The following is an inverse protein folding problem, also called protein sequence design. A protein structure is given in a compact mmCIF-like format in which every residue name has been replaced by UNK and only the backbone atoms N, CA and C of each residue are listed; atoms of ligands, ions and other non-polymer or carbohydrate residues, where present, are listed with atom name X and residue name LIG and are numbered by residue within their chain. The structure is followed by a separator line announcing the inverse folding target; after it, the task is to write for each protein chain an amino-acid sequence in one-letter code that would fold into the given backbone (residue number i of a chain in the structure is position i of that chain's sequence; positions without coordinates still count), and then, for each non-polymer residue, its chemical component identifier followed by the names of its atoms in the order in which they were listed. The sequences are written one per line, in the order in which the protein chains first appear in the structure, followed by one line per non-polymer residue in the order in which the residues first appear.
data_IF_953550668451
#
_entry.id   IF_953550668451
#
_cell.length_a   1.000
_cell.length_b   1.000
_cell.length_c   1.000
_cell.angle_alpha   90.00
_cell.angle_beta   90.00
_cell.angle_gamma   90.00
#
_symmetry.space_group_name_H-M   'P 1'
#
loop_
_entity.id
_entity.type
_entity.pdbx_description
1 polymer ?
#
# COMPACT_ATOMS: atom_id res chain seq x y z
N UNK A 1 14.00 -7.65 17.74
CA UNK A 1 13.00 -6.47 18.58
C UNK A 1 13.67 -5.87 19.57
N UNK A 2 14.32 -4.49 19.80
CA UNK A 2 14.67 -4.08 20.94
C UNK A 2 13.35 -4.37 21.79
N UNK A 3 13.33 -4.24 22.40
CA UNK A 3 11.85 -3.56 24.19
C UNK A 3 11.62 -2.71 23.94
N UNK A 4 10.75 -2.15 22.84
CA UNK A 4 10.24 -0.35 23.70
C UNK A 4 9.57 -0.96 24.46
N UNK A 5 9.99 -0.09 26.36
CA UNK A 5 9.13 -0.09 27.30
C UNK A 5 8.06 1.28 27.18
N UNK A 6 6.98 0.93 26.75
CA UNK A 6 6.36 1.52 26.37
C UNK A 6 5.17 2.08 27.88
N UNK A 7 5.21 3.41 28.03
CA UNK A 7 4.58 4.01 29.34
C UNK A 7 2.71 4.07 28.89
N UNK A 8 2.16 3.96 29.98
CA UNK A 8 0.87 3.66 30.41
C UNK A 8 -0.34 4.87 29.21
N UNK A 9 0.40 6.29 29.24
CA UNK A 9 -0.50 6.87 28.51
C UNK A 9 -0.17 6.74 26.96
N UNK A 10 0.97 6.04 26.40
CA UNK A 10 1.64 5.67 25.25
C UNK A 10 0.58 4.31 24.75
N UNK A 11 0.43 3.71 25.67
CA UNK A 11 -0.52 2.75 25.53
C UNK A 11 -1.82 2.84 25.02
N UNK A 12 -2.48 3.84 26.12
CA UNK A 12 -3.93 4.21 25.55
C UNK A 12 -3.94 4.99 24.55
N UNK A 13 -2.96 6.06 23.97
CA UNK A 13 -2.93 6.43 23.09
C UNK A 13 -3.11 5.99 21.92
N UNK A 14 -2.24 4.68 21.74
CA UNK A 14 -1.68 3.59 20.41
C UNK A 14 -3.32 3.00 20.49
N UNK A 15 -3.77 1.97 21.86
CA UNK A 15 -4.80 1.70 21.51
C UNK A 15 -6.07 2.26 20.86
N UNK A 16 -6.10 3.10 21.02
CA UNK A 16 -6.65 4.68 20.59
C UNK A 16 -6.75 5.06 18.97
N UNK A 17 -6.07 4.85 18.57
CA UNK A 17 -5.70 5.49 17.33
C UNK A 17 -5.08 4.66 16.26
N UNK A 18 -4.40 3.70 16.93
CA UNK A 18 -4.04 2.32 15.76
C UNK A 18 -4.98 1.66 15.15
N UNK A 19 -6.47 1.04 16.01
CA UNK A 19 -7.85 0.54 15.08
C UNK A 19 -8.27 1.45 14.09
N UNK A 20 -8.35 2.89 14.61
CA UNK A 20 -8.82 4.03 13.70
C UNK A 20 -8.01 4.19 12.55
N UNK A 21 -7.29 4.02 12.89
CA UNK A 21 -6.63 4.11 11.04
C UNK A 21 -6.29 3.15 10.29
N UNK A 22 -5.53 1.80 11.19
CA UNK A 22 -5.77 0.60 10.40
C UNK A 22 -6.85 0.49 9.40
N UNK A 23 -8.29 1.09 9.81
CA UNK A 23 -9.71 1.03 9.60
C UNK A 23 -9.56 2.20 8.37
N UNK A 24 -9.07 3.29 8.71
CA UNK A 24 -9.18 4.59 7.49
C UNK A 24 -8.23 3.99 6.27
N UNK A 25 -6.98 3.37 6.67
CA UNK A 25 -6.32 2.39 5.27
C UNK A 25 -6.88 1.45 4.73
N UNK A 26 -8.29 0.97 4.89
CA UNK A 26 -9.32 -0.21 4.45
C UNK A 26 -8.11 -1.30 5.26
N UNK A 27 -7.58 -1.67 5.98
CA UNK A 27 -6.75 -2.12 6.82
C UNK A 27 -5.34 -2.56 5.59
N UNK A 28 -4.99 -2.44 4.48
CA UNK A 28 -3.74 -1.72 3.68
C UNK A 28 -2.74 -1.99 4.59
N UNK A 29 -2.52 -1.31 5.83
CA UNK A 29 -1.61 -1.73 7.08
C UNK A 29 -2.46 -1.67 8.22
N UNK A 30 -1.31 -3.07 9.30
CA UNK A 30 -2.08 -3.30 10.71
C UNK A 30 -1.65 -2.55 11.75
N UNK A 31 -2.43 -2.73 12.84
CA UNK A 31 -1.90 -1.95 13.53
C UNK A 31 -0.65 -1.92 14.05
N UNK A 32 0.09 -3.58 13.98
CA UNK A 32 1.44 -3.45 14.49
C UNK A 32 2.51 -2.83 13.24
N UNK A 33 2.01 -2.69 12.33
CA UNK A 33 2.80 -2.28 11.23
C UNK A 33 2.79 -0.53 11.57
N UNK A 34 1.57 0.03 11.72
CA UNK A 34 1.57 1.25 12.03
C UNK A 34 2.28 1.60 13.12
N UNK A 35 2.21 0.98 14.67
CA UNK A 35 2.94 0.93 15.41
C UNK A 35 4.20 1.02 15.27
N UNK A 36 4.99 -0.19 14.63
CA UNK A 36 6.32 -0.30 14.10
C UNK A 36 6.81 1.33 13.72
N UNK A 37 6.36 1.60 12.58
CA UNK A 37 6.56 2.97 11.75
C UNK A 37 6.07 3.97 13.03
N UNK A 38 5.71 4.10 13.66
CA UNK A 38 5.66 4.79 14.92
C UNK A 38 6.65 5.02 15.67
N UNK A 39 7.39 3.76 15.69
CA UNK A 39 8.66 3.74 16.65
C UNK A 39 9.68 4.03 15.80
N UNK A 40 9.78 4.41 14.69
CA UNK A 40 10.83 4.91 14.12
C UNK A 40 11.36 6.45 14.56
N UNK A 41 10.37 7.17 15.38
CA UNK A 41 10.13 8.42 16.01
C UNK A 41 11.05 8.26 17.06
N UNK A 42 11.46 9.87 17.64
CA UNK A 42 11.48 10.40 18.77
C UNK A 42 9.80 10.25 19.49
N UNK A 43 9.92 10.21 20.94
CA UNK A 43 9.12 9.49 21.89
C UNK A 43 8.16 11.44 21.55
N UNK A 44 8.62 12.18 21.87
CA UNK A 44 8.23 13.15 21.35
C UNK A 44 6.92 13.82 19.80
N UNK A 45 7.45 12.43 19.49
CA UNK A 45 7.04 13.10 18.08
C UNK A 45 5.99 12.25 17.88
N UNK A 46 5.63 11.09 18.47
CA UNK A 46 4.92 10.26 18.60
C UNK A 46 3.08 10.79 18.29
N UNK A 47 2.72 11.83 18.51
CA UNK A 47 1.84 12.78 18.26
C UNK A 47 1.50 13.25 17.16
N UNK A 48 3.03 13.99 16.70
CA UNK A 48 2.89 14.24 15.34
C UNK A 48 2.99 13.18 14.45
N UNK A 49 3.70 11.96 14.25
CA UNK A 49 3.33 11.04 13.45
C UNK A 49 1.70 10.26 13.38
N UNK A 50 1.17 10.48 14.19
CA UNK A 50 -0.43 9.82 14.10
C UNK A 50 -1.36 11.06 13.96
N UNK A 51 -0.94 12.48 13.88
CA UNK A 51 -1.32 13.61 13.18
C UNK A 51 -1.34 13.50 11.77
N UNK A 52 -0.13 13.26 11.40
CA UNK A 52 0.13 12.99 10.11
C UNK A 52 -0.59 12.00 9.28
N UNK A 53 -0.82 11.19 9.53
CA UNK A 53 -1.81 9.65 9.51
C UNK A 53 -2.76 9.95 8.96
N UNK A 54 -3.61 10.97 10.07
CA UNK A 54 -5.19 11.17 9.75
C UNK A 54 -5.03 12.04 8.70
N UNK A 55 -4.36 12.43 7.83
CA UNK A 55 -4.67 13.42 6.47
C UNK A 55 -3.80 12.31 5.66
N UNK A 56 -3.56 11.26 5.81
CA UNK A 56 -2.79 10.63 4.58
C UNK A 56 -4.20 9.55 4.28
N UNK A 57 -4.38 9.99 2.30
CA UNK A 57 -5.47 9.18 1.90
C UNK A 57 -4.49 8.13 1.34
N UNK A 58 -4.89 7.02 1.44
CA UNK A 58 -4.60 5.55 1.03
C UNK A 58 -5.39 5.54 -0.18
N UNK A 59 -5.18 4.88 -1.89
CA UNK A 59 -6.40 4.57 -2.38
C UNK A 59 -5.55 2.86 -2.28
N UNK A 60 -7.06 2.18 -2.71
CA UNK A 60 -6.79 0.73 -2.79
C UNK A 60 -7.59 0.80 -4.46
N UNK A 61 -7.35 -0.05 -5.21
CA UNK A 61 -7.66 -1.13 -6.33
C UNK A 61 -8.86 -0.43 -6.90
N UNK A 62 -9.74 -0.56 -6.10
CA UNK A 62 -11.47 -0.41 -6.39
C UNK A 62 -11.80 1.40 -6.66
N UNK A 63 -11.11 2.11 -5.67
CA UNK A 63 -11.24 3.49 -5.73
C UNK A 63 -10.47 3.94 -6.91
N UNK A 64 -9.60 3.18 -7.05
CA UNK A 64 -8.68 3.51 -8.50
C UNK A 64 -9.12 2.83 -9.71
N UNK A 65 -9.69 1.93 -10.12
CA UNK A 65 -10.88 1.28 -10.68
C UNK A 65 -12.02 2.50 -10.78
N UNK A 66 -12.72 3.12 -9.58
CA UNK A 66 -14.20 4.21 -9.78
C UNK A 66 -13.55 5.35 -10.05
N UNK A 67 -12.34 5.62 -9.71
CA UNK A 67 -12.18 7.14 -10.27
C UNK A 67 -11.77 6.86 -11.44
N UNK A 68 -11.07 6.43 -12.52
CA UNK A 68 -10.71 6.54 -13.37
C UNK A 68 -12.46 6.34 -14.33
N UNK A 69 -12.95 5.57 -14.15
CA UNK A 69 -14.51 5.33 -14.25
C UNK A 69 -15.37 6.41 -14.23
N UNK A 70 -14.83 7.41 -13.33
CA UNK A 70 -15.59 8.03 -13.54
C UNK A 70 -15.42 9.78 -13.76
N UNK A 71 -13.94 9.64 -13.81
CA UNK A 71 -13.00 10.53 -14.78
C UNK A 71 -12.87 10.42 -16.39
N UNK A 72 -13.16 9.00 -16.84
CA UNK A 72 -13.12 8.34 -17.76
C UNK A 72 -14.51 9.37 -18.46
N UNK A 73 -15.79 8.78 -17.64
CA UNK A 73 -16.80 9.33 -18.11
C UNK A 73 -17.40 11.08 -18.41
N UNK A 74 -16.29 11.40 -17.31
CA UNK A 74 -16.59 13.03 -17.73
C UNK A 74 -15.92 14.09 -18.79
N UNK A 75 -14.63 12.63 -19.15
CA UNK A 75 -14.31 12.90 -21.35
C UNK A 75 -14.99 12.44 -21.86
N UNK A 76 -15.86 11.30 -21.56
CA UNK A 76 -17.16 10.81 -22.70
C UNK A 76 -18.06 12.06 -22.99
N UNK A 77 -18.44 12.65 -22.10
CA UNK A 77 -19.87 13.40 -21.42
C UNK A 77 -19.23 14.74 -22.10
N UNK A 78 -18.22 14.91 -22.81
CA UNK A 78 -17.29 16.40 -23.63
C UNK A 78 -16.77 16.19 -24.81
N UNK A 79 -17.02 14.80 -25.09
CA UNK A 79 -16.73 14.22 -27.15
C UNK A 79 -18.19 13.83 -27.56
N UNK A 80 -17.53 13.72 -28.92
CA UNK A 80 -18.98 13.25 -29.21
C UNK A 80 -19.00 11.93 -29.58
N UNK A 81 -20.08 11.23 -29.80
CA UNK A 81 -19.82 9.68 -29.55
C UNK A 81 -18.87 8.82 -30.91
N UNK A 82 -19.11 9.41 -32.10
CA UNK A 82 -18.42 8.98 -32.97
C UNK A 82 -16.72 8.86 -33.21
N UNK A 83 -16.01 10.06 -31.97
CA UNK A 83 -14.57 10.14 -32.35
C UNK A 83 -14.34 8.59 -31.32
N UNK A 84 -12.97 8.34 -32.04
CA UNK A 84 -12.39 7.30 -31.29
C UNK A 84 -11.25 8.14 -30.41
N UNK A 85 -11.09 6.85 -29.45
CA UNK A 85 -10.18 7.64 -27.99
C UNK A 85 -8.88 6.68 -27.69
N UNK A 86 -8.33 7.58 -27.95
CA UNK A 86 -6.58 6.75 -27.87
C UNK A 86 -6.32 7.01 -26.87
N UNK A 87 -5.95 5.90 -25.99
CA UNK A 87 -5.27 5.72 -24.63
C UNK A 87 -3.89 5.67 -24.52
N UNK A 88 -3.08 6.09 -23.69
CA UNK A 88 -1.86 6.26 -23.50
C UNK A 88 -1.45 6.38 -22.34
N UNK A 89 -0.69 5.70 -21.50
CA UNK A 89 -0.06 5.68 -20.24
C UNK A 89 0.88 6.45 -20.21
N UNK A 90 1.11 7.34 -19.50
CA UNK A 90 2.15 8.67 -19.37
C UNK A 90 3.03 8.09 -18.33
N UNK A 91 4.32 7.28 -19.13
CA UNK A 91 5.30 7.21 -18.41
C UNK A 91 6.16 6.21 -18.94
N UNK A 92 7.48 5.85 -19.23
CA UNK A 92 8.07 4.77 -19.64
C UNK A 92 7.66 3.18 -19.56
N UNK A 93 7.23 2.32 -20.03
CA UNK A 93 7.17 0.50 -19.97
C UNK A 93 8.26 0.84 -18.90
N UNK A 94 6.77 -0.43 -18.30
CA UNK A 94 7.59 -0.58 -16.50
C UNK A 94 7.92 0.37 -15.31
N UNK A 95 6.96 1.36 -15.55
CA UNK A 95 7.18 2.00 -14.14
C UNK A 95 5.48 1.58 -13.76
N UNK A 96 4.99 3.09 -13.67
CA UNK A 96 3.11 2.97 -12.98
C UNK A 96 2.21 2.68 -14.55
N UNK A 97 2.97 3.05 -15.91
CA UNK A 97 1.91 2.78 -17.37
C UNK A 97 1.32 1.88 -17.50
N UNK A 98 1.63 0.52 -17.06
CA UNK A 98 1.19 -1.05 -17.21
C UNK A 98 0.07 -0.81 -16.41
N UNK A 99 -0.38 -0.32 -14.98
CA UNK A 99 -0.88 -0.87 -13.91
C UNK A 99 -1.90 -0.26 -14.62
N UNK A 100 -1.63 1.36 -14.66
CA UNK A 100 -3.28 2.13 -14.93
C UNK A 100 -3.64 2.17 -16.51
N UNK A 101 -2.80 0.93 -17.38
CA UNK A 101 -4.21 0.74 -18.15
C UNK A 101 -4.36 -0.93 -17.38
N UNK A 102 -3.70 -1.51 -16.73
CA UNK A 102 -4.54 -2.67 -16.35
C UNK A 102 -6.04 -2.17 -15.48
N UNK A 103 -6.44 -1.33 -14.78
CA UNK A 103 -6.85 -0.54 -13.54
C UNK A 103 -8.52 -0.01 -14.78
N UNK A 104 -7.91 1.01 -15.61
CA UNK A 104 -8.51 1.28 -16.57
C UNK A 104 -9.63 0.16 -17.34
N UNK A 105 -8.73 -1.07 -17.88
CA UNK A 105 -9.53 -2.16 -18.44
C UNK A 105 -10.77 -2.99 -17.79
N UNK A 106 -10.43 -2.42 -16.50
CA UNK A 106 -11.38 -2.84 -15.00
C UNK A 106 -12.52 -2.16 -15.07
N UNK A 107 -12.89 -1.01 -15.60
CA UNK A 107 -14.06 -0.20 -15.48
C UNK A 107 -15.07 -0.36 -16.24
N UNK A 108 -16.16 0.06 -15.95
CA UNK A 108 -17.48 -0.56 -16.52
C UNK A 108 -17.57 0.33 -17.71
N UNK A 109 -16.57 1.44 -17.53
CA UNK A 109 -16.60 2.47 -18.92
C UNK A 109 -15.81 2.12 -20.16
N UNK A 110 -14.62 1.45 -20.12
CA UNK A 110 -13.93 0.59 -20.70
C UNK A 110 -14.85 -0.54 -21.48
N UNK A 111 -15.89 -1.53 -20.66
CA UNK A 111 -17.06 -2.23 -21.05
C UNK A 111 -17.51 -1.87 -21.93
N UNK A 112 -18.55 -0.93 -21.62
CA UNK A 112 -19.36 -0.80 -22.46
C UNK A 112 -18.99 -0.04 -23.79
N UNK A 113 -17.60 0.96 -23.74
CA UNK A 113 -17.05 1.37 -24.95
C UNK A 113 -16.09 0.84 -25.61
N UNK A 114 -15.77 -0.03 -25.20
CA UNK A 114 -14.52 -0.86 -25.95
C UNK A 114 -14.50 -0.91 -27.45
N UNK A 115 -15.06 -0.89 -28.15
CA UNK A 115 -15.26 -0.54 -29.39
C UNK A 115 -14.67 0.95 -30.08
N UNK A 116 -14.65 1.97 -29.04
CA UNK A 116 -14.21 3.77 -29.05
C UNK A 116 -12.71 3.37 -28.56
N UNK A 117 -12.28 2.99 -27.91
CA UNK A 117 -10.86 2.78 -27.50
C UNK A 117 -9.72 2.01 -28.02
N UNK A 118 -8.50 2.60 -28.24
CA UNK A 118 -7.81 1.98 -28.69
C UNK A 118 -6.12 2.55 -28.02
N UNK A 119 -6.24 1.30 -26.85
CA UNK A 119 -5.00 1.37 -26.28
C UNK A 119 -3.70 1.03 -26.73
N UNK A 120 -2.60 2.07 -26.50
CA UNK A 120 -1.83 2.04 -27.36
C UNK A 120 -0.75 1.77 -26.06
N UNK A 121 0.27 0.57 -26.22
CA UNK A 121 0.96 0.33 -25.19
C UNK A 121 2.18 1.17 -25.24
N UNK A 122 2.73 1.74 -26.51
CA UNK A 122 4.00 2.82 -26.96
C UNK A 122 3.14 3.47 -27.71
N UNK A 123 3.65 4.96 -27.46
CA UNK A 123 3.97 6.44 -27.82
C UNK A 123 3.81 6.07 -29.30
N UNK A 124 4.66 5.49 -29.68
CA UNK A 124 5.25 5.44 -31.64
C UNK A 124 4.60 4.83 -32.33
N UNK A 125 3.44 3.82 -32.03
CA UNK A 125 2.12 3.55 -32.60
C UNK A 125 1.49 4.62 -33.03
N UNK A 126 1.05 5.82 -31.93
CA UNK A 126 0.17 7.06 -32.56
C UNK A 126 -0.06 7.66 -33.93
N UNK A 127 1.62 7.50 -34.64
CA UNK A 127 1.36 8.29 -35.89
C UNK A 127 0.61 7.03 -36.86
N UNK A 128 0.08 5.71 -36.90
CA UNK A 128 -0.96 4.75 -37.61
C UNK A 128 -2.23 5.66 -37.26
N UNK A 129 -2.67 5.97 -36.72
CA UNK A 129 -3.82 6.33 -36.26
C UNK A 129 -4.56 8.06 -35.93
N UNK A 130 -3.30 8.67 -36.79
CA UNK A 130 -3.28 10.18 -36.94
C UNK A 130 -4.67 10.85 -37.90
N UNK A 131 -4.95 9.50 -39.01
CA UNK A 131 -5.76 9.71 -39.92
C UNK A 131 -7.51 9.84 -40.04
N UNK A 132 -8.00 9.31 -38.33
CA UNK A 132 -8.91 9.31 -37.78
C UNK A 132 -9.44 10.89 -37.23
N UNK A 133 -10.77 10.45 -36.55
CA UNK A 133 -10.88 11.95 -35.80
C UNK A 133 -10.98 11.03 -34.15
N UNK A 134 -9.68 11.77 -33.87
CA UNK A 134 -9.60 11.09 -32.30
C UNK A 134 -9.64 12.09 -31.11
N UNK A 135 -9.75 11.64 -30.00
CA UNK A 135 -9.49 12.06 -28.46
C UNK A 135 -8.01 11.31 -28.06
N UNK A 136 -7.17 12.09 -27.26
CA UNK A 136 -5.79 11.36 -26.61
C UNK A 136 -6.20 11.34 -25.09
N UNK A 137 -6.48 10.39 -24.78
CA UNK A 137 -6.16 10.62 -22.88
C UNK A 137 -4.94 9.93 -22.86
N UNK A 138 -4.23 10.68 -21.73
CA UNK A 138 -3.24 10.57 -21.45
C UNK A 138 -3.56 9.96 -19.74
N UNK A 139 -2.99 8.81 -19.90
CA UNK A 139 -3.28 8.11 -18.05
C UNK A 139 -1.85 7.93 -17.55
N UNK A 140 -2.01 8.58 -16.02
CA UNK A 140 -1.44 8.65 -14.87
C UNK A 140 -1.81 8.35 -13.46
N UNK A 141 -1.26 8.16 -12.78
CA UNK A 141 -1.72 7.71 -11.32
C UNK A 141 -1.95 9.10 -10.66
N UNK A 142 -0.84 9.82 -10.60
CA UNK A 142 -0.79 11.33 -10.16
C UNK A 142 -0.18 12.07 -10.80
N UNK A 143 -0.42 13.12 -10.65
CA UNK A 143 -0.33 14.92 -11.14
C UNK A 143 0.49 15.61 -10.16
N UNK A 144 1.58 15.63 -9.85
CA UNK A 144 2.57 15.92 -8.67
C UNK A 144 2.75 17.48 -9.05
N UNK A 145 3.66 18.05 -10.12
CA UNK A 145 4.35 19.23 -10.56
C UNK A 145 3.74 19.46 -12.09
N UNK A 146 3.43 17.87 -12.84
CA UNK A 146 3.14 17.92 -13.84
C UNK A 146 4.06 18.35 -15.18
N UNK A 147 5.74 17.93 -14.60
CA UNK A 147 6.65 18.46 -15.21
C UNK A 147 6.79 16.83 -15.92
N UNK A 148 6.63 15.96 -15.77
CA UNK A 148 6.98 14.41 -16.57
C UNK A 148 5.71 14.24 -17.28
N UNK A 149 4.68 14.60 -17.14
CA UNK A 149 3.21 14.77 -18.03
C UNK A 149 3.57 15.68 -19.35
N UNK A 150 4.09 17.04 -19.26
CA UNK A 150 5.13 17.81 -19.66
C UNK A 150 5.77 17.66 -20.86
N UNK A 151 7.06 16.88 -20.29
CA UNK A 151 7.88 16.27 -20.52
C UNK A 151 7.82 15.32 -21.80
N UNK A 152 7.15 14.10 -21.35
CA UNK A 152 6.50 12.78 -21.50
C UNK A 152 5.25 13.61 -23.03
N UNK A 153 4.32 14.13 -23.38
CA UNK A 153 4.06 15.29 -23.92
C UNK A 153 4.95 15.82 -25.08
N UNK A 154 5.46 16.51 -24.80
CA UNK A 154 6.61 17.32 -25.62
C UNK A 154 7.18 16.27 -26.97
N UNK A 155 7.70 14.96 -25.85
CA UNK A 155 9.02 14.16 -26.20
C UNK A 155 7.94 12.95 -27.30
N UNK A 156 6.94 12.62 -26.75
CA UNK A 156 6.24 11.92 -27.30
C UNK A 156 5.00 11.64 -28.21
N UNK A 157 4.28 13.05 -28.10
CA UNK A 157 2.93 13.41 -28.48
C UNK A 157 2.78 14.76 -29.33
N UNK A 158 3.67 15.52 -28.61
CA UNK A 158 3.62 17.42 -29.49
C UNK A 158 3.78 17.35 -30.65
N UNK A 159 5.22 16.63 -30.68
CA UNK A 159 5.59 16.95 -32.66
C UNK A 159 4.48 15.72 -33.10
N UNK A 160 4.26 15.17 -33.05
CA UNK A 160 3.11 13.92 -33.72
C UNK A 160 1.71 15.15 -33.92
N UNK A 161 1.42 15.43 -33.03
CA UNK A 161 0.55 16.09 -33.05
C UNK A 161 0.31 17.26 -33.82
N UNK A 162 1.13 18.44 -33.57
CA UNK A 162 1.42 19.90 -34.29
C UNK A 162 1.44 19.49 -35.89
N UNK A 163 1.64 18.27 -36.11
CA UNK A 163 1.75 18.30 -37.70
C UNK A 163 0.05 18.17 -38.63
N UNK A 164 -0.62 18.04 -37.24
CA UNK A 164 -2.18 17.76 -37.74
C UNK A 164 -2.38 18.77 -38.29
N UNK A 165 -3.67 19.13 -39.64
CA UNK A 165 -4.11 20.45 -39.51
C UNK A 165 -4.88 21.01 -38.50
N UNK A 166 -5.60 19.91 -37.36
CA UNK A 166 -6.50 20.49 -36.03
C UNK A 166 -5.68 19.67 -35.11
N UNK A 167 -5.54 20.16 -33.97
CA UNK A 167 -4.87 19.81 -32.87
C UNK A 167 -6.06 19.03 -32.20
N UNK A 168 -6.14 17.55 -31.79
CA UNK A 168 -6.95 17.09 -30.80
C UNK A 168 -7.01 17.47 -29.92
N UNK A 169 -8.15 17.27 -29.20
CA UNK A 169 -8.58 17.24 -27.86
C UNK A 169 -7.51 16.71 -27.18
N UNK A 170 -7.00 17.05 -25.57
CA UNK A 170 -6.12 16.39 -25.17
C UNK A 170 -6.57 16.30 -23.56
N UNK A 171 -6.77 14.84 -23.16
CA UNK A 171 -7.25 14.71 -21.70
C UNK A 171 -6.11 14.24 -20.97
N UNK A 172 -5.98 14.75 -19.85
CA UNK A 172 -5.06 14.11 -18.89
C UNK A 172 -5.59 13.57 -17.34
N UNK A 173 -5.98 12.16 -17.57
CA UNK A 173 -6.47 11.56 -16.56
C UNK A 173 -6.02 10.48 -15.40
N UNK A 174 -5.90 11.25 -13.88
CA UNK A 174 -5.17 10.93 -12.69
C UNK A 174 -5.99 10.37 -11.89
N UNK A 175 -5.71 10.05 -10.76
CA UNK A 175 -6.37 9.19 -9.44
C UNK A 175 -6.29 10.51 -8.77
N UNK A 176 -5.41 11.13 -8.24
CA UNK A 176 -4.88 12.60 -7.57
C UNK A 176 -4.53 13.45 -8.67
N UNK A 177 -4.68 14.69 -8.68
CA UNK A 177 -3.84 15.89 -9.29
C UNK A 177 -3.53 16.92 -8.48
N UNK A 178 -2.02 17.41 -8.13
CA UNK A 178 -2.40 18.80 -7.74
C UNK A 178 -3.04 20.19 -8.10
N UNK A 179 -3.38 20.76 -7.59
CA UNK A 179 -4.29 21.92 -8.03
C UNK A 179 -3.55 22.59 -8.92
N UNK A 180 -2.36 23.20 -8.43
CA UNK A 180 -1.14 23.95 -9.43
C UNK A 180 -0.69 22.86 -10.57
N UNK A 181 -0.65 21.52 -9.93
CA UNK A 181 -0.19 20.79 -11.66
C UNK A 181 -1.37 20.89 -12.87
N UNK A 182 -2.84 20.95 -12.19
CA UNK A 182 -3.26 20.53 -13.16
C UNK A 182 -3.63 22.25 -14.04
N UNK A 183 -3.30 23.42 -13.24
CA UNK A 183 -3.43 24.60 -13.78
C UNK A 183 -2.10 24.63 -14.79
N UNK A 184 -0.81 24.56 -14.26
CA UNK A 184 -0.28 23.95 -14.96
C UNK A 184 0.19 23.49 -16.39
N UNK A 185 -0.64 22.27 -16.62
CA UNK A 185 -0.85 21.35 -17.50
C UNK A 185 -1.83 22.01 -18.93
N UNK A 186 -2.98 22.16 -18.20
CA UNK A 186 -3.39 22.73 -18.87
C UNK A 186 -3.10 24.22 -19.76
N UNK A 187 -2.00 24.88 -18.55
CA UNK A 187 -1.59 25.94 -19.83
C UNK A 187 -0.16 25.66 -20.54
N UNK A 188 0.33 24.89 -20.65
CA UNK A 188 1.42 24.25 -21.12
C UNK A 188 1.26 23.31 -22.03
N UNK A 189 -0.08 22.58 -22.09
CA UNK A 189 -0.04 21.70 -23.46
C UNK A 189 -1.31 22.05 -24.05
N UNK A 190 -1.78 22.00 -25.64
CA UNK A 190 -2.44 22.74 -26.37
C UNK A 190 -3.57 22.14 -26.22
N UNK A 191 -4.74 22.68 -26.22
CA UNK A 191 -5.78 22.00 -26.36
C UNK A 191 -6.16 20.71 -25.58
N UNK A 192 -5.82 21.10 -24.13
CA UNK A 192 -5.51 19.97 -22.66
C UNK A 192 -6.80 20.28 -21.88
N UNK A 193 -7.39 19.17 -21.28
CA UNK A 193 -7.87 19.27 -19.84
C UNK A 193 -7.76 18.31 -18.86
N UNK A 194 -7.34 18.61 -17.89
CA UNK A 194 -7.32 17.39 -16.60
C UNK A 194 -8.60 17.05 -15.79
N UNK A 195 -8.92 16.29 -15.91
CA UNK A 195 -9.91 15.16 -15.13
C UNK A 195 -9.19 14.42 -14.16
N UNK A 196 -9.10 14.71 -12.99
CA UNK A 196 -8.40 13.73 -11.78
C UNK A 196 -10.06 13.74 -10.61
N UNK A 197 -9.52 12.13 -10.56
CA UNK A 197 -10.44 11.83 -9.58
C UNK A 197 -10.82 13.11 -8.25
N UNK A 198 -10.02 12.59 -7.19
CA UNK A 198 -9.23 14.28 -6.45
C UNK A 198 -8.52 15.09 -6.50
N UNK A 199 -8.70 16.36 -6.69
CA UNK A 199 -8.01 17.43 -6.50
C UNK A 199 -7.38 17.97 -5.05
N UNK A 200 -6.27 18.56 -4.77
CA UNK A 200 -5.01 18.36 -3.91
C UNK A 200 -4.18 19.83 -3.83
N UNK A 201 -3.86 20.55 -2.67
CA UNK A 201 -3.14 21.40 -2.44
C UNK A 201 -1.97 20.66 -1.92
N UNK A 202 -0.52 21.38 -1.23
CA UNK A 202 0.09 20.75 -0.87
C UNK A 202 -0.12 20.58 0.63
N UNK A 203 0.25 19.56 1.21
CA UNK A 203 -0.71 19.65 2.99
C UNK A 203 -0.01 20.91 3.96
N UNK A 204 1.40 21.07 3.68
CA UNK A 204 1.65 22.18 4.47
C UNK A 204 1.84 23.70 3.96
N UNK A 205 0.50 24.26 2.91
CA UNK A 205 0.28 25.25 2.57
C UNK A 205 -0.31 26.36 3.66
N UNK A 206 -0.22 27.44 3.10
CA UNK A 206 -0.63 28.52 4.47
C UNK A 206 -2.24 28.54 4.35
N UNK A 207 -2.64 28.49 3.59
CA UNK A 207 -4.08 28.45 2.73
C UNK A 207 -4.97 27.48 2.73
N UNK A 208 -4.49 26.23 2.45
CA UNK A 208 -5.74 24.98 2.46
C UNK A 208 -5.08 23.66 2.84
N UNK A 209 -3.75 23.68 4.11
CA UNK A 209 -3.44 22.84 5.11
C UNK A 209 -4.79 22.36 6.02
N UNK A 210 -4.71 20.94 5.67
CA UNK A 210 -5.78 20.14 6.12
C UNK A 210 -6.11 20.14 8.43
N UNK A 211 -4.07 20.33 8.86
CA UNK A 211 -3.50 20.10 9.67
C UNK A 211 -4.13 21.57 10.55
N UNK A 212 -5.18 22.49 9.95
CA UNK A 212 -6.01 23.53 10.90
C UNK A 212 -4.55 24.79 11.09
N UNK A 213 -4.69 25.47 11.86
CA UNK A 213 -3.76 26.55 12.28
C UNK A 213 -2.50 26.45 12.06
N UNK A 214 -2.09 27.76 11.81
CA UNK A 214 -0.34 27.93 11.18
C UNK A 214 0.67 27.07 12.31
N UNK A 215 0.45 27.00 13.71
CA UNK A 215 1.22 26.57 14.28
C UNK A 215 1.60 25.32 14.09
N UNK A 216 0.47 24.58 14.11
CA UNK A 216 -0.09 23.21 14.25
C UNK A 216 0.62 22.55 13.27
N UNK A 217 0.42 23.32 12.11
CA UNK A 217 1.06 22.47 10.70
C UNK A 217 2.59 23.11 10.42
N UNK A 218 2.65 23.98 11.28
CA UNK A 218 4.12 24.06 11.20
C UNK A 218 4.82 23.10 11.82
N UNK A 219 4.26 22.63 13.17
CA UNK A 219 5.59 21.56 13.43
C UNK A 219 5.03 20.14 13.14
N UNK A 220 4.16 20.06 12.40
CA UNK A 220 4.55 18.73 11.99
C UNK A 220 4.86 18.66 9.75
N UNK A 221 5.12 20.07 9.77
CA UNK A 221 5.82 20.52 8.09
C UNK A 221 7.69 19.81 8.90
N UNK A 222 7.66 20.53 10.16
CA UNK A 222 9.16 20.65 10.65
C UNK A 222 9.53 19.10 11.02
N UNK A 223 8.57 18.42 11.77
CA UNK A 223 8.61 17.63 12.14
C UNK A 223 8.85 15.72 10.98
N UNK A 224 8.01 16.12 9.65
CA UNK A 224 8.58 15.34 8.07
C UNK A 224 9.41 16.10 7.51
N UNK A 225 10.20 17.38 7.50
CA UNK A 225 10.91 17.91 6.84
C UNK A 225 12.13 17.43 7.89
N UNK A 226 12.11 17.56 8.99
CA UNK A 226 13.12 16.59 10.04
C UNK A 226 13.72 14.96 9.63
N UNK A 227 13.09 14.51 9.86
CA UNK A 227 13.04 12.88 9.42
C UNK A 227 12.92 12.29 8.01
N UNK A 228 12.15 13.26 7.02
CA UNK A 228 12.65 13.49 5.64
C UNK A 228 13.92 13.60 5.24
N UNK A 229 14.46 14.95 5.31
CA UNK A 229 15.97 15.26 5.56
C UNK A 229 16.91 13.64 5.58
N UNK A 230 16.90 13.08 6.97
CA UNK A 230 17.44 12.19 7.20
C UNK A 230 17.20 10.61 6.06
N UNK A 231 16.27 10.73 5.63
CA UNK A 231 15.70 9.65 4.69
C UNK A 231 15.71 9.95 3.08
N UNK A 232 15.88 10.93 2.13
CA UNK A 232 15.54 11.18 1.11
C UNK A 232 16.27 13.33 1.50
N UNK A 233 17.58 13.08 1.01
CA UNK A 233 18.09 14.62 1.39
C UNK A 233 17.37 16.08 0.46
N UNK A 234 17.15 15.26 -0.91
CA UNK A 234 16.98 16.19 -2.12
C UNK A 234 15.65 16.52 -1.97
N UNK A 235 14.96 15.73 -1.54
CA UNK A 235 13.17 16.11 -1.81
C UNK A 235 12.67 15.32 0.07
N UNK A 236 12.74 16.02 0.90
CA UNK A 236 12.37 15.81 2.76
C UNK A 236 11.11 16.21 2.71
N UNK A 237 10.21 16.72 1.55
CA UNK A 237 8.66 16.87 1.82
C UNK A 237 8.52 16.14 0.43
N UNK A 238 8.98 15.50 -0.64
CA UNK A 238 8.94 15.06 -1.79
C UNK A 238 9.03 15.62 -2.84
N UNK A 239 9.36 15.33 -3.91
CA UNK A 239 9.50 15.36 -5.66
C UNK A 239 9.57 17.22 -5.40
N UNK A 240 9.76 17.72 -6.20
CA UNK A 240 9.71 18.98 -6.17
C UNK A 240 9.38 19.84 -5.18
N UNK A 241 9.40 19.50 -3.90
CA UNK A 241 8.34 20.20 -2.51
C UNK A 241 6.37 20.40 -3.07
N UNK A 242 6.74 19.01 -3.21
CA UNK A 242 5.11 18.65 -2.95
C UNK A 242 4.32 18.29 -2.46
N UNK A 243 4.80 17.96 -0.81
CA UNK A 243 4.16 17.82 0.17
C UNK A 243 3.08 17.41 0.14
N UNK A 244 2.78 16.05 -0.66
CA UNK A 244 1.49 14.98 -0.72
C UNK A 244 1.36 14.30 0.11
N UNK A 245 0.54 13.75 0.84
CA UNK A 245 0.11 12.71 1.66
C UNK A 245 -1.07 11.84 0.72
N UNK A 246 -0.51 10.66 -0.01
CA UNK A 246 -1.33 9.86 -0.92
C UNK A 246 -0.29 8.63 -0.72
N UNK A 247 -1.20 7.58 -1.02
CA UNK A 247 -0.64 6.16 -1.34
C UNK A 247 -1.44 5.80 -1.78
N UNK A 248 -1.09 4.17 -2.88
CA UNK A 248 -1.80 3.52 -3.63
C UNK A 248 -1.52 2.35 -3.27
N UNK A 249 -2.07 1.83 -3.65
CA UNK A 249 -1.92 0.23 -3.19
C UNK A 249 -0.42 -0.38 -3.87
N UNK A 250 0.10 -0.12 -5.14
CA UNK A 250 1.02 -0.60 -5.63
C UNK A 250 2.03 0.39 -5.48
N UNK A 251 1.77 1.26 -4.19
CA UNK A 251 2.95 2.15 -3.83
C UNK A 251 3.01 3.70 -4.00
N UNK A 252 3.77 4.40 -3.23
CA UNK A 252 3.28 5.95 -2.47
C UNK A 252 4.05 6.65 -4.06
N UNK A 253 3.48 8.19 -4.50
CA UNK A 253 4.10 8.76 -5.20
C UNK A 253 5.52 9.12 -4.89
N UNK A 254 6.92 9.65 -5.44
CA UNK A 254 7.75 10.72 -4.78
C UNK A 254 7.36 11.53 -4.20
N UNK A 255 6.25 12.21 -4.87
CA UNK A 255 5.64 13.85 -4.25
C UNK A 255 4.92 13.64 -2.68
N UNK A 256 4.85 12.34 -2.52
CA UNK A 256 4.30 11.95 -0.42
C UNK A 256 5.88 11.98 0.03
N UNK A 257 5.75 12.40 1.04
CA UNK A 257 6.43 13.05 2.23
C UNK A 257 7.31 11.53 2.29
N UNK A 258 8.66 11.51 2.28
CA UNK A 258 9.36 10.42 2.52
C UNK A 258 9.18 9.73 3.97
N UNK A 259 9.09 10.11 4.82
CA UNK A 259 8.73 9.78 5.78
C UNK A 259 7.90 8.38 5.96
N UNK A 260 6.80 8.21 4.64
CA UNK A 260 5.65 7.19 4.51
C UNK A 260 6.27 6.08 3.40
N UNK A 261 7.04 6.65 3.18
CA UNK A 261 7.70 5.30 2.16
C UNK A 261 8.73 5.20 1.79
N UNK A 262 10.42 6.19 2.42
CA UNK A 262 11.30 5.67 1.70
C UNK A 262 11.54 4.33 2.89
N UNK A 263 12.63 4.11 2.48
CA UNK A 263 13.35 2.91 3.78
C UNK A 263 14.97 3.04 4.03
N UNK A 264 15.51 2.60 4.86
CA UNK A 264 16.97 2.37 5.55
C UNK A 264 16.96 1.46 6.11
N UNK A 265 18.28 1.15 6.61
CA UNK A 265 18.51 0.11 7.48
C UNK A 265 17.98 0.45 8.64
N UNK A 266 17.56 1.35 9.38
CA UNK A 266 16.77 1.73 10.52
C UNK A 266 15.57 2.23 10.18
N UNK A 267 14.93 2.29 9.19
CA UNK A 267 13.67 2.85 9.32
C UNK A 267 12.53 1.69 8.57
N UNK A 268 11.44 1.81 8.87
CA UNK A 268 10.65 1.13 8.14
C UNK A 268 9.43 1.63 8.11
N UNK A 269 9.13 1.69 6.58
CA UNK A 269 7.77 2.37 5.88
C UNK A 269 6.61 1.97 5.85
N UNK A 270 5.71 2.89 5.95
CA UNK A 270 4.40 2.48 6.37
C UNK A 270 3.61 2.01 4.94
N UNK A 271 4.27 2.92 4.14
CA UNK A 271 3.77 2.91 2.51
C UNK A 271 4.64 2.32 1.42
N UNK A 272 5.18 1.40 1.62
CA UNK A 272 6.74 1.41 0.57
C UNK A 272 6.53 1.42 -0.66
N UNK A 273 7.38 2.07 -1.45
CA UNK A 273 7.50 2.41 -2.44
C UNK A 273 8.01 1.33 -3.62
N UNK A 274 9.15 0.94 -2.97
CA UNK A 274 10.41 0.13 -3.87
C UNK A 274 9.47 -1.32 -3.81
N UNK A 275 10.16 -1.76 -5.03
CA UNK A 275 9.60 -3.05 -4.59
C UNK A 275 10.58 -4.19 -4.03
N UNK A 276 11.86 -4.21 -3.89
CA UNK A 276 12.43 -4.73 -2.58
C UNK A 276 12.18 -4.43 -1.15
N UNK A 277 11.32 -3.27 -0.65
CA UNK A 277 10.77 -3.04 0.83
C UNK A 277 9.46 -3.68 0.53
N UNK A 278 8.68 -3.63 -0.27
CA UNK A 278 7.37 -4.97 -0.16
C UNK A 278 7.72 -6.09 0.02
N UNK A 279 9.28 -6.73 -0.58
CA UNK A 279 9.22 -8.13 -0.32
C UNK A 279 9.82 -8.46 0.92
N UNK A 280 10.50 -7.73 1.47
CA UNK A 280 11.13 -7.51 3.31
C UNK A 280 9.85 -7.34 4.00
N UNK A 281 8.84 -6.84 3.41
CA UNK A 281 7.73 -6.66 4.39
C UNK A 281 6.72 -7.76 4.08
N UNK A 282 6.84 -8.57 2.89
CA UNK A 282 6.23 -9.78 3.12
C UNK A 282 7.34 -11.01 3.50
N UNK A 283 8.06 -11.11 4.13
CA UNK A 283 8.72 -11.96 4.08
C UNK A 283 8.75 -11.81 5.80
N UNK A 284 8.65 -10.63 6.41
CA UNK A 284 8.46 -10.19 7.73
C UNK A 284 7.33 -10.85 8.27
N UNK A 285 6.43 -10.20 7.67
CA UNK A 285 4.87 -11.19 7.66
C UNK A 285 4.81 -12.79 7.77
N UNK A 286 5.26 -12.96 6.81
CA UNK A 286 5.64 -14.70 6.84
C UNK A 286 6.01 -15.33 7.73
N UNK A 287 7.26 -14.48 8.48
CA UNK A 287 7.92 -14.75 9.33
C UNK A 287 7.17 -14.70 10.92
N UNK A 288 6.31 -13.68 11.15
CA UNK A 288 5.31 -13.42 12.07
C UNK A 288 4.39 -14.22 12.03
N UNK A 289 3.60 -14.82 11.08
CA UNK A 289 2.92 -15.82 10.84
C UNK A 289 2.85 -16.99 11.61
N UNK A 290 4.53 -17.61 10.85
CA UNK A 290 5.12 -18.58 11.71
C UNK A 290 5.44 -18.83 13.35
N UNK A 291 5.90 -17.49 13.31
CA UNK A 291 5.63 -17.45 14.88
C UNK A 291 4.68 -17.26 16.01
N UNK A 292 3.82 -16.71 15.31
CA UNK A 292 2.40 -17.04 15.68
C UNK A 292 1.86 -18.54 15.99
N UNK A 293 1.89 -18.71 14.46
CA UNK A 293 1.82 -20.53 14.66
C UNK A 293 2.06 -21.54 15.73
N UNK A 294 4.07 -20.93 15.66
CA UNK A 294 4.44 -22.07 17.07
C UNK A 294 3.68 -21.50 18.36
N UNK A 295 3.64 -20.52 18.50
CA UNK A 295 2.73 -20.40 20.03
C UNK A 295 1.82 -20.78 20.05
N UNK A 296 0.33 -21.10 19.13
CA UNK A 296 -0.66 -21.27 19.34
C UNK A 296 -0.30 -23.17 19.43
N UNK A 297 0.87 -23.92 18.69
CA UNK A 297 0.89 -24.99 18.86
C UNK A 297 1.61 -25.66 20.32
N UNK A 298 2.48 -24.38 20.60
CA UNK A 298 2.95 -24.84 22.40
C UNK A 298 2.11 -24.46 23.07
N UNK A 299 0.72 -24.09 23.08
CA UNK A 299 -0.25 -23.95 24.04
C UNK A 299 -1.42 -24.92 23.81
N UNK A 300 -1.13 -26.05 23.63
CA UNK A 300 -2.00 -27.22 23.64
C UNK A 300 -3.30 -27.40 23.05
N UNK A 301 -4.53 -27.98 23.40
CA UNK A 301 -5.40 -28.85 22.34
C UNK A 301 -6.59 -27.62 21.76
N UNK A 302 -6.56 -26.53 22.34
CA UNK A 302 -7.46 -25.64 21.61
C UNK A 302 -6.39 -25.37 20.28
N UNK A 303 -5.32 -25.33 19.78
CA UNK A 303 -4.87 -25.21 18.32
C UNK A 303 -5.56 -26.49 17.46
N UNK A 304 -6.45 -27.24 18.03
CA UNK A 304 -6.11 -28.61 16.70
C UNK A 304 -7.69 -28.25 16.15
N UNK A 305 -8.22 -27.00 16.40
CA UNK A 305 -9.35 -26.29 15.00
C UNK A 305 -8.88 -25.69 13.69
N UNK A 306 -7.72 -25.53 13.96
CA UNK A 306 -7.23 -25.07 12.73
C UNK A 306 -6.68 -25.92 11.69
N UNK A 307 -6.11 -27.24 12.39
CA UNK A 307 -4.57 -27.65 11.76
C UNK A 307 -5.37 -29.22 11.56
N UNK A 308 -6.06 -29.62 10.85
CA UNK A 308 -6.86 -31.12 11.20
C UNK A 308 -5.72 -32.18 9.78
N UNK A 309 -4.58 -31.80 9.58
CA UNK A 309 -3.54 -32.47 8.93
C UNK A 309 -2.01 -32.71 9.73
N UNK A 310 -1.89 -33.12 10.52
CA UNK A 310 -1.02 -33.95 11.57
C UNK A 310 -1.01 -35.41 11.69
N UNK A 311 -1.37 -35.92 10.74
CA UNK A 311 -0.34 -37.40 11.06
C UNK A 311 1.01 -37.56 9.88
N UNK A 312 1.79 -36.91 10.25
CA UNK A 312 3.17 -36.93 9.74
C UNK A 312 4.11 -36.74 11.15
N UNK A 313 4.45 -38.02 11.87
CA UNK A 313 5.17 -38.14 12.82
C UNK A 313 6.66 -37.90 12.50
N UNK A 314 7.51 -37.78 12.37
CA UNK A 314 9.08 -37.55 11.86
C UNK A 314 9.84 -37.57 13.51
N UNK A 315 10.04 -38.93 13.43
CA UNK A 315 11.56 -39.20 14.66
C UNK A 315 12.55 -38.82 14.09
N UNK A 316 13.06 -37.76 14.67
CA UNK A 316 14.82 -37.50 14.56
C UNK A 316 14.79 -37.37 16.16
N UNK A 317 15.78 -38.38 16.67
CA UNK A 317 16.47 -38.23 17.82
C UNK A 317 15.76 -36.94 18.59
N UNK A 318 15.50 -37.94 19.86
CA UNK A 318 14.77 -37.42 21.02
C UNK A 318 14.50 -36.00 21.71
N UNK A 319 14.06 -35.21 20.03
CA UNK A 319 13.00 -33.99 20.25
C UNK A 319 12.34 -34.63 19.53
N UNK A 320 10.69 -34.22 19.68
CA UNK A 320 9.98 -34.39 19.29
C UNK A 320 9.48 -32.60 18.89
N UNK A 321 9.94 -32.28 17.18
CA UNK A 321 9.78 -31.45 16.77
C UNK A 321 8.58 -31.73 15.39
N UNK A 322 7.02 -31.14 15.86
CA UNK A 322 6.22 -30.98 14.56
C UNK A 322 6.70 -30.10 13.71
N UNK A 323 6.97 -30.32 12.66
CA UNK A 323 6.79 -29.27 11.54
C UNK A 323 5.65 -28.97 10.94
N UNK A 324 5.32 -27.68 10.51
CA UNK A 324 4.19 -27.45 9.86
C UNK A 324 3.59 -28.08 8.56
N UNK A 325 2.69 -28.73 7.77
CA UNK A 325 2.54 -28.90 7.11
C UNK A 325 2.38 -27.32 6.03
N UNK A 326 2.65 -27.59 4.91
CA UNK A 326 3.14 -26.66 3.98
C UNK A 326 1.88 -25.70 4.15
N UNK A 327 0.21 -26.10 3.63
CA UNK A 327 -0.79 -26.04 3.53
C UNK A 327 -1.46 -25.08 4.96
N UNK A 328 -1.15 -26.00 5.73
CA UNK A 328 -1.56 -25.01 7.16
C UNK A 328 -1.34 -23.76 7.28
N UNK A 329 0.23 -23.57 7.06
CA UNK A 329 0.67 -22.23 7.16
C UNK A 329 0.17 -21.14 6.28
N UNK A 330 -0.28 -21.62 4.61
CA UNK A 330 -0.64 -20.77 3.68
C UNK A 330 -2.17 -20.45 4.06
N UNK A 331 -3.08 -21.52 4.87
CA UNK A 331 -4.36 -21.25 5.16
C UNK A 331 -4.27 -20.16 6.48
N UNK A 332 -3.14 -20.48 7.59
CA UNK A 332 -3.80 -19.15 7.78
C UNK A 332 -2.83 -17.68 7.73
N UNK A 333 -1.92 -18.22 6.62
CA UNK A 333 -1.57 -16.41 6.35
C UNK A 333 -2.57 -16.22 5.65
N UNK A 334 -3.62 -17.01 4.60
CA UNK A 334 -4.69 -16.77 3.78
C UNK A 334 -5.98 -16.00 4.81
N UNK A 335 -6.04 -16.15 5.63
CA UNK A 335 -6.70 -16.09 6.56
C UNK A 335 -7.18 -14.69 7.49
N UNK A 336 -5.47 -14.94 8.25
CA UNK A 336 -5.27 -13.43 8.21
C UNK A 336 -5.08 -12.20 7.43
N UNK A 337 -4.76 -12.41 6.07
CA UNK A 337 -4.82 -11.52 5.18
C UNK A 337 -6.27 -10.93 4.51
N UNK A 338 -7.60 -12.39 4.93
CA UNK A 338 -8.75 -11.79 4.39
C UNK A 338 -9.05 -11.18 4.94
N UNK A 339 -8.71 -11.26 6.19
CA UNK A 339 -9.09 -10.39 7.24
C UNK A 339 -9.06 -9.29 7.06
N UNK A 340 -7.84 -8.87 7.11
CA UNK A 340 -7.50 -7.34 6.26
C UNK A 340 -7.68 -7.09 5.21
N UNK A 341 -8.76 -8.02 4.39
CA UNK A 341 -9.16 -7.25 3.25
C UNK A 341 -8.66 -7.09 2.37
N UNK A 342 -7.59 -8.19 1.75
CA UNK A 342 -6.41 -8.18 1.10
C UNK A 342 -7.47 -8.44 -0.34
N UNK A 343 -7.26 -8.03 -1.53
CA UNK A 343 -7.75 -8.46 -2.68
C UNK A 343 -6.63 -9.69 -2.94
N UNK A 344 -7.53 -10.59 -3.88
CA UNK A 344 -6.21 -12.05 -3.78
C UNK A 344 -4.80 -11.67 -4.59
N UNK A 345 -4.71 -10.96 -5.89
CA UNK A 345 -3.34 -10.88 -6.17
C UNK A 345 -2.46 -10.09 -5.18
N UNK A 346 -2.64 -8.99 -4.43
CA UNK A 346 -2.04 -9.19 -3.19
C UNK A 346 -1.70 -10.45 -2.11
N UNK A 347 -2.50 -10.97 -2.20
CA UNK A 347 -2.94 -12.49 -1.03
C UNK A 347 -1.23 -13.12 -1.80
N UNK A 348 -1.41 -13.54 -3.16
CA UNK A 348 -0.55 -13.46 -3.82
C UNK A 348 1.13 -13.77 -4.14
N UNK A 349 1.08 -12.03 -4.13
CA UNK A 349 1.92 -11.82 -4.30
C UNK A 349 3.08 -11.47 -2.99
N UNK A 350 1.98 -11.63 -1.45
CA UNK A 350 2.50 -11.82 0.12
C UNK A 350 2.81 -13.55 0.00
N UNK A 351 2.31 -14.11 -0.32
CA UNK A 351 2.67 -15.55 0.29
C UNK A 351 3.61 -15.97 -0.95
N UNK A 352 3.96 -15.34 -2.17
CA UNK A 352 4.78 -15.81 -3.32
C UNK A 352 4.19 -17.28 -4.00
N UNK A 353 2.70 -17.10 -4.28
CA UNK A 353 2.21 -18.11 -5.01
C UNK A 353 1.54 -17.32 -6.06
N UNK A 354 1.09 -18.42 -6.90
CA UNK A 354 0.37 -17.96 -8.26
C UNK A 354 -1.57 -18.30 -7.98
N UNK A 355 -1.79 -17.54 -9.30
CA UNK A 355 -3.39 -17.44 -8.59
C UNK A 355 -3.76 -19.13 -8.66
N UNK A 356 -3.38 -19.79 -9.52
CA UNK A 356 -3.86 -21.16 -9.50
C UNK A 356 -3.97 -22.27 -8.31
N UNK A 357 -2.63 -21.78 -7.12
CA UNK A 357 -2.02 -22.09 -6.51
C UNK A 357 -3.03 -21.63 -4.90
N UNK A 358 -3.42 -20.34 -4.80
CA UNK A 358 -4.61 -19.79 -4.38
C UNK A 358 -5.70 -20.22 -3.97
N UNK A 359 -6.15 -20.31 -5.50
CA UNK A 359 -7.33 -21.38 -5.61
C UNK A 359 -7.40 -22.42 -5.44
N UNK A 360 -6.66 -23.09 -5.45
CA UNK A 360 -6.13 -24.79 -4.57
C UNK A 360 -6.18 -24.94 -3.43
N UNK A 361 -5.64 -23.99 -2.77
CA UNK A 361 -5.54 -23.62 -0.98
C UNK A 361 -7.29 -22.83 -0.79
N UNK A 362 -8.04 -22.26 -1.63
CA UNK A 362 -9.18 -22.09 -0.92
C UNK A 362 -9.95 -23.12 -1.08
N UNK A 363 -9.95 -23.73 -2.22
CA UNK A 363 -10.91 -25.46 -2.31
C UNK A 363 -10.65 -25.85 -0.93
N UNK A 364 -9.17 -25.79 -0.80
CA UNK A 364 -8.97 -26.98 1.17
C UNK A 364 -9.27 -26.17 2.03
N UNK A 365 -9.47 -24.82 1.84
CA UNK A 365 -10.01 -23.76 3.04
C UNK A 365 -11.64 -24.34 3.20
N UNK A 366 -12.69 -24.30 1.99
CA UNK A 366 -14.11 -24.35 1.65
C UNK A 366 -14.22 -25.79 2.36
N UNK A 367 -13.30 -27.23 2.02
CA UNK A 367 -13.38 -28.15 2.52
C UNK A 367 -13.45 -28.43 3.94
N UNK A 368 -12.88 -27.40 4.85
CA UNK A 368 -12.04 -27.27 6.06
C UNK A 368 -13.46 -26.32 7.18
N UNK A 369 -14.20 -25.60 5.74
CA UNK A 369 -15.67 -25.27 6.69
C UNK A 369 -15.18 -23.95 7.25
N UNK A 370 -13.80 -23.11 6.50
CA UNK A 370 -12.96 -21.96 7.19
C UNK A 370 -13.25 -20.49 5.95
N UNK A 371 -13.49 -20.87 4.40
CA UNK A 371 -14.47 -20.20 3.60
C UNK A 371 -16.24 -20.70 3.12
N UNK A 372 -16.65 -20.06 2.97
CA UNK A 372 -17.77 -19.99 2.31
C UNK A 372 -17.25 -20.22 0.63
N UNK A 373 -18.47 -21.02 -0.35
CA UNK A 373 -18.37 -21.09 -1.75
C UNK A 373 -17.87 -19.97 -2.51
N UNK A 374 -18.00 -18.63 -2.07
CA UNK A 374 -17.72 -17.54 -2.58
C UNK A 374 -16.19 -16.87 -1.99
N UNK A 375 -15.74 -17.75 -1.20
CA UNK A 375 -14.57 -17.68 -0.87
C UNK A 375 -14.14 -17.02 0.10
N UNK A 376 -15.72 -16.29 1.06
CA UNK A 376 -15.12 -15.41 2.25
C UNK A 376 -15.34 -15.71 3.29
N UNK A 377 -14.40 -15.62 4.57
CA UNK A 377 -14.25 -16.23 5.89
C UNK A 377 -16.01 -16.50 6.58
N UNK A 378 -15.94 -18.10 7.04
CA UNK A 378 -16.78 -18.27 7.64
C UNK A 378 -16.91 -18.16 8.98
N UNK A 379 -18.19 -17.94 10.04
CA UNK A 379 -18.03 -17.04 11.47
C UNK A 379 -17.26 -17.65 12.15
N UNK A 380 -16.43 -19.29 11.97
CA UNK A 380 -16.33 -20.06 12.13
C UNK A 380 -14.35 -19.74 12.30
N UNK A 381 -14.38 -19.62 11.29
CA UNK A 381 -12.62 -19.19 10.76
C UNK A 381 -12.59 -18.00 11.25
N UNK A 382 -13.47 -16.84 11.36
CA UNK A 382 -13.70 -15.81 12.30
C UNK A 382 -13.52 -15.91 14.05
N UNK A 383 -14.09 -16.77 14.30
CA UNK A 383 -13.85 -17.28 15.81
C UNK A 383 -12.71 -17.71 16.03
N UNK A 384 -12.29 -18.62 15.19
CA UNK A 384 -10.75 -19.27 15.35
C UNK A 384 -9.94 -17.94 15.20
N UNK A 385 -9.99 -17.12 14.54
CA UNK A 385 -8.65 -15.94 14.07
C UNK A 385 -8.63 -15.00 15.31
N UNK A 386 -9.90 -14.87 16.00
CA UNK A 386 -10.41 -14.13 17.40
C UNK A 386 -9.25 -14.88 18.37
N UNK A 387 -10.22 -15.73 18.49
CA UNK A 387 -9.10 -16.86 19.98
C UNK A 387 -7.48 -16.79 19.64
N UNK A 388 -7.21 -17.04 18.65
CA UNK A 388 -5.85 -17.08 18.26
C UNK A 388 -5.36 -15.65 18.31
N UNK A 389 -5.57 -14.94 18.12
CA UNK A 389 -5.75 -13.12 18.59
C UNK A 389 -5.78 -12.94 20.03
N UNK A 390 -6.53 -13.83 20.79
CA UNK A 390 -6.67 -13.39 22.34
C UNK A 390 -5.55 -14.20 23.16
N UNK A 391 -5.10 -15.27 22.50
CA UNK A 391 -4.10 -16.04 22.99
C UNK A 391 -2.81 -15.36 22.96
N UNK A 392 -2.61 -15.15 21.90
CA UNK A 392 -1.04 -14.14 21.46
C UNK A 392 -1.09 -13.30 22.27
N UNK A 393 -2.10 -11.76 22.43
CA UNK A 393 -2.30 -10.65 23.43
C UNK A 393 -1.85 -11.90 25.13
N UNK A 394 -2.66 -12.75 25.52
CA UNK A 394 -2.09 -13.36 26.36
C UNK A 394 -0.94 -13.54 26.83
N UNK A 395 -0.11 -13.90 26.06
CA UNK A 395 1.14 -14.75 25.83
C UNK A 395 1.91 -13.03 25.85
N UNK A 396 1.87 -12.66 25.74
CA UNK A 396 2.30 -11.49 25.04
C UNK A 396 2.72 -10.26 26.89
N UNK A 397 1.45 -10.63 27.39
CA UNK A 397 1.02 -10.28 28.77
C UNK A 397 1.49 -11.11 29.56
N UNK A 398 1.77 -12.56 29.76
CA UNK A 398 1.98 -12.62 30.57
C UNK A 398 3.83 -13.04 30.72
N UNK A 399 4.29 -12.73 29.73
CA UNK A 399 6.08 -12.52 29.59
C UNK A 399 5.91 -11.18 30.11
N UNK A 400 5.22 -10.36 30.76
CA UNK A 400 5.49 -8.93 31.40
C UNK A 400 5.15 -9.65 33.24
N UNK A 401 4.52 -10.46 33.36
CA UNK A 401 4.25 -11.12 34.67
C UNK A 401 5.37 -11.66 34.92
N UNK A 402 6.26 -12.38 34.17
CA UNK A 402 6.91 -13.56 34.70
C UNK A 402 8.36 -13.22 34.66
N UNK A 403 8.64 -11.57 34.55
CA UNK A 403 10.18 -11.45 34.46
C UNK A 403 10.43 -11.17 35.76
N UNK A 404 10.73 -11.76 36.62
CA UNK A 404 11.26 -11.34 38.05
C UNK A 404 11.84 -10.44 38.12
N UNK A 405 11.76 -9.84 38.86
CA UNK A 405 12.41 -8.84 39.64
C UNK A 405 13.84 -8.98 39.89
N UNK A 406 14.36 -8.01 39.84
CA UNK A 406 16.30 -8.37 39.18
C UNK A 406 16.69 -9.44 40.21
N UNK A 407 17.23 -10.44 40.29
CA UNK A 407 18.42 -10.95 40.41
C UNK A 407 19.47 -11.16 40.12
N UNK A 408 20.25 -10.11 40.53
CA UNK A 408 21.81 -10.15 39.86
C UNK A 408 22.15 -11.71 39.52
N UNK A 409 22.44 -11.81 38.12
CA UNK A 409 23.34 -12.68 37.67
C UNK A 409 24.69 -12.32 37.50
N UNK A 410 25.47 -12.70 38.32
CA UNK A 410 26.93 -12.39 38.41
C UNK A 410 28.05 -13.18 37.92
N UNK A 411 28.59 -12.13 36.42
CA UNK A 411 28.97 -13.00 35.66
C UNK A 411 30.72 -12.50 35.92
N UNK A 412 31.59 -13.79 36.69
CA UNK A 412 32.69 -12.90 36.82
C UNK A 412 33.45 -12.41 36.07
N UNK A 413 34.02 -11.23 36.01
CA UNK A 413 35.00 -10.50 35.05
C UNK A 413 36.53 -10.97 34.48
N UNK A 414 36.93 -12.10 34.97
CA UNK A 414 37.89 -13.06 34.38
C UNK A 414 37.45 -14.58 34.30
N UNK A 415 37.87 -15.25 33.54
CA UNK A 415 37.75 -16.53 33.00
C UNK A 415 39.25 -16.89 33.00
N UNK A 416 39.82 -17.19 34.21
CA UNK A 416 41.41 -17.98 34.36
C UNK A 416 41.10 -19.26 33.93
N UNK A 417 41.18 -19.90 32.51
CA UNK A 417 41.74 -20.73 32.65
C UNK A 417 42.68 -21.60 33.50
N UNK A 418 42.60 -22.99 33.65
CA UNK A 418 43.74 -23.80 34.10
C UNK A 418 43.48 -25.05 33.63
N UNK A 419 44.72 -25.49 32.75
CA UNK A 419 45.21 -26.85 31.89
C UNK A 419 44.43 -28.10 32.21
#
# INVERSE_FOLDING_TARGET
MSYYKLNTEEIELFNTYLPILAKRFKHFVTETQILNWILNFERKDFKNALELLKYVNHYDDREIIEGYDYCINKVLNQISNSKKIIVIPSGEFGKSGTAMVYYFRKTQVYETNKGRFILLSNHKQLKGHLKKDFVIILLDDYFGSGDSAIKFYNHAIGHQVSKLKSIPNIFLVSIVAQIKAKIKLEKNICNCKVESFNEMDKAFSKKSSPFGRREKMVGIREFCHEYGSKLYKDHPLGYENSQALVSFSYGSPNNTVPVLWASSKNWTPLFPRFFQDKVRISREFRKESARILSILKTMGESSNILFNSSKQQVKLSNYKINTFNKIDFQLFCIIRLKKMKRPKHIICQILGINTADYDTILNEAEKRGLVDSNGNLTNFAEGIYNEVNRKIREYHLGVKKNKPMDNSLYVPTSFRGLS
#
